data_IF_937964191340
#
_entry.id   IF_937964191340
#
_cell.length_a   1.000
_cell.length_b   1.000
_cell.length_c   1.000
_cell.angle_alpha   90.00
_cell.angle_beta   90.00
_cell.angle_gamma   90.00
#
_symmetry.space_group_name_H-M   'P 1'
#
loop_
_entity.id
_entity.type
_entity.pdbx_description
1 polymer ?
#
# COMPACT_ATOMS: atom_id res chain seq x y z
N UNK A 1 -15.59 -13.98 6.01
CA UNK A 1 -14.20 -14.05 5.45
C UNK A 1 -13.62 -12.22 6.37
N UNK A 2 -12.58 -11.82 6.87
CA UNK A 2 -12.73 -10.94 7.21
C UNK A 2 -11.59 -9.99 6.39
N UNK A 3 -12.37 -8.98 5.68
CA UNK A 3 -12.14 -7.69 4.63
C UNK A 3 -11.36 -7.37 5.11
N UNK A 4 -10.25 -7.04 5.29
CA UNK A 4 -9.21 -6.19 5.73
C UNK A 4 -8.43 -5.12 4.21
N UNK A 5 -8.57 -4.04 4.42
CA UNK A 5 -8.05 -3.15 3.78
C UNK A 5 -7.31 -2.20 4.41
N UNK A 6 -6.05 -1.78 3.45
CA UNK A 6 -5.08 -0.38 3.58
C UNK A 6 -5.31 0.04 2.79
N UNK A 7 -5.07 1.61 3.24
CA UNK A 7 -5.29 2.97 2.95
C UNK A 7 -3.73 2.85 1.97
N UNK A 8 -3.78 3.14 1.12
CA UNK A 8 -2.44 3.74 -0.41
C UNK A 8 -2.69 4.99 -0.30
N UNK A 9 -1.60 6.47 0.45
CA UNK A 9 -1.32 7.84 -0.64
C UNK A 9 -0.04 7.67 -1.16
N UNK A 10 -0.05 7.91 -2.23
CA UNK A 10 1.38 8.25 -3.54
C UNK A 10 1.90 9.14 -2.72
N UNK A 11 3.12 9.24 -2.42
CA UNK A 11 3.75 10.07 -1.79
C UNK A 11 4.29 10.96 -2.76
N UNK A 12 4.30 10.92 -4.23
CA UNK A 12 4.76 11.91 -5.19
C UNK A 12 3.59 12.76 -5.62
N UNK A 13 2.21 12.36 -6.12
CA UNK A 13 1.47 12.64 -6.46
C UNK A 13 -0.08 12.90 -5.25
N UNK A 14 0.23 12.71 -3.83
CA UNK A 14 -0.97 12.54 -2.93
C UNK A 14 -2.15 12.13 -3.30
N UNK A 15 -2.24 10.99 -4.39
CA UNK A 15 -3.42 10.31 -4.71
C UNK A 15 -3.53 9.15 -3.38
N UNK A 16 -4.86 9.11 -2.67
CA UNK A 16 -5.32 8.14 -1.98
C UNK A 16 -6.41 7.25 -2.68
N UNK A 17 -5.86 5.46 -2.36
CA UNK A 17 -6.79 4.64 -2.45
C UNK A 17 -6.86 3.38 -1.58
N UNK A 18 -8.33 2.76 -1.62
CA UNK A 18 -7.80 1.54 -1.15
C UNK A 18 -7.79 0.64 -1.65
N UNK A 19 -7.34 -0.60 -1.30
CA UNK A 19 -6.33 -1.86 -1.45
C UNK A 19 -6.78 -2.97 -0.39
N UNK A 20 -6.86 -4.26 -0.96
CA UNK A 20 -6.70 -5.29 -0.17
C UNK A 20 -5.17 -5.66 -0.13
N UNK A 21 -4.91 -6.16 1.50
CA UNK A 21 -3.80 -6.56 1.17
C UNK A 21 -3.17 -8.14 1.13
N UNK A 22 -4.17 -8.79 0.45
CA UNK A 22 -3.49 -10.00 0.15
C UNK A 22 -3.29 -9.75 -1.62
N UNK A 23 -3.71 -8.54 -2.02
CA UNK A 23 -3.89 -8.04 -3.34
C UNK A 23 -2.11 -7.68 -3.75
N UNK A 24 -2.02 -6.77 -2.81
CA UNK A 24 -1.04 -6.05 -2.76
C UNK A 24 0.89 -7.01 -2.94
N UNK A 25 1.35 -6.43 -3.59
CA UNK A 25 2.84 -7.00 -3.34
C UNK A 25 3.69 -6.77 -1.76
N UNK A 26 4.74 -7.44 -1.30
CA UNK A 26 5.70 -7.13 -0.66
C UNK A 26 5.41 -6.24 -0.17
N UNK A 27 5.68 -5.38 1.53
CA UNK A 27 5.56 -4.03 2.15
C UNK A 27 7.06 -3.78 1.45
N UNK A 28 7.97 -4.61 1.46
CA UNK A 28 9.64 -4.23 0.43
C UNK A 28 9.44 -4.47 -0.55
N UNK A 29 8.55 -4.37 -1.65
CA UNK A 29 8.81 -4.81 -2.87
C UNK A 29 8.32 -3.61 -3.66
N UNK A 30 9.14 -3.52 -4.87
CA UNK A 30 8.30 -1.63 -5.75
C UNK A 30 7.42 -1.82 -6.10
N UNK A 31 6.30 -1.16 -5.71
CA UNK A 31 4.72 -0.51 -5.91
C UNK A 31 5.04 0.48 -7.18
N UNK A 32 4.21 0.51 -8.29
CA UNK A 32 4.38 1.40 -8.98
C UNK A 32 2.78 1.97 -9.10
N UNK A 33 2.77 3.16 -8.74
CA UNK A 33 1.78 4.09 -8.82
C UNK A 33 0.60 4.06 -10.04
N UNK A 34 -0.66 3.86 -10.01
CA UNK A 34 -1.16 3.48 -11.13
C UNK A 34 -1.38 5.07 -11.61
N UNK A 35 -1.54 5.98 -10.48
CA UNK A 35 -1.62 7.54 -11.64
C UNK A 35 -0.25 8.52 -11.89
N UNK A 36 0.53 8.51 -11.84
CA UNK A 36 1.71 9.08 -11.48
C UNK A 36 3.15 8.37 -12.50
N UNK A 37 3.03 6.61 -12.06
CA UNK A 37 4.08 5.71 -12.49
C UNK A 37 4.65 5.59 -11.45
N UNK A 38 5.22 6.72 -10.59
CA UNK A 38 5.91 6.39 -9.13
C UNK A 38 6.63 5.17 -8.98
N UNK A 39 7.83 4.42 -9.06
CA UNK A 39 8.19 3.12 -8.86
C UNK A 39 8.92 3.30 -7.16
N UNK A 40 8.09 3.33 -6.06
CA UNK A 40 8.87 3.01 -4.87
C UNK A 40 8.26 2.04 -3.81
N UNK A 41 8.91 1.86 -2.80
CA UNK A 41 8.54 0.47 -2.21
C UNK A 41 6.86 0.49 -1.86
N UNK A 42 6.55 -0.23 -1.63
CA UNK A 42 4.75 -0.32 -0.92
C UNK A 42 4.67 0.25 0.45
N UNK A 43 6.00 -0.05 1.50
CA UNK A 43 5.71 0.57 2.33
C UNK A 43 5.94 2.28 2.69
N UNK A 44 5.92 2.97 1.22
CA UNK A 44 6.15 4.07 1.00
C UNK A 44 4.54 4.79 0.66
N UNK A 45 3.67 3.92 0.11
CA UNK A 45 2.73 4.51 -0.03
C UNK A 45 1.87 3.79 1.17
N UNK A 46 2.12 3.44 2.33
CA UNK A 46 1.26 3.58 3.85
C UNK A 46 1.48 4.81 4.21
N UNK A 47 0.04 4.74 4.43
CA UNK A 47 -0.67 6.29 5.05
C UNK A 47 0.44 6.09 6.77
N UNK A 48 -0.03 5.09 6.96
CA UNK A 48 0.22 4.71 8.65
C UNK A 48 1.22 3.76 8.77
N UNK A 49 1.37 3.68 10.02
CA UNK A 49 2.25 2.24 10.57
C UNK A 49 1.55 1.36 10.88
N UNK A 50 0.32 1.64 11.26
CA UNK A 50 -0.88 0.31 11.34
C UNK A 50 -1.44 0.25 9.88
N UNK A 51 -1.05 0.63 8.75
CA UNK A 51 -1.86 0.46 7.40
C UNK A 51 -0.64 -0.77 7.12
N UNK A 52 0.51 -0.39 7.58
CA UNK A 52 1.78 -1.75 7.21
C UNK A 52 1.56 -2.79 8.11
N UNK A 53 1.18 -2.55 9.32
CA UNK A 53 1.06 -3.68 9.97
C UNK A 53 0.02 -4.23 9.53
N UNK A 54 -0.95 -3.74 9.47
CA UNK A 54 -2.34 -4.53 8.75
C UNK A 54 -1.61 -5.00 7.46
N UNK A 55 -0.73 -4.96 6.36
CA UNK A 55 -0.42 -5.23 5.57
C UNK A 55 0.66 -6.38 5.34
N UNK A 56 1.25 -6.71 6.94
CA UNK A 56 2.35 -7.49 7.61
C UNK A 56 1.64 -8.96 7.76
N UNK A 57 0.56 -8.25 8.94
CA UNK A 57 -0.16 -9.91 9.57
C UNK A 57 -0.91 -10.47 7.89
N UNK A 58 -1.30 -10.34 6.65
CA UNK A 58 -1.59 -11.10 5.63
C UNK A 58 -0.68 -11.52 4.49
N UNK A 59 0.75 -11.47 5.36
CA UNK A 59 1.77 -11.72 4.17
C UNK A 59 2.60 -12.74 5.08
#
# INVERSE_FOLDING_TARGET
>A
MVEAFVRLLCPECSKDWEEGPTDLPGHRENFSCPSCHATRRLAEFMRTERDLDTLKQFQ
#
